data_IF_226374973580
#
_entry.id   IF_226374973580
#
_cell.length_a   1.000
_cell.length_b   1.000
_cell.length_c   1.000
_cell.angle_alpha   90.00
_cell.angle_beta   90.00
_cell.angle_gamma   90.00
#
_symmetry.space_group_name_H-M   'P 1'
#
loop_
_entity.id
_entity.type
_entity.pdbx_description
1 polymer ?
#
# COMPACT_ATOMS: atom_id res chain seq x y z
N UNK A 1 -6.44 0.61 -3.59
CA UNK A 1 -4.79 1.54 -3.72
C UNK A 1 -4.83 1.47 -5.41
N UNK A 2 -4.89 2.40 -5.99
CA UNK A 2 -4.94 3.60 -7.43
C UNK A 2 -3.06 2.81 -7.47
N UNK A 3 -1.93 2.63 -7.24
CA UNK A 3 -0.97 2.17 -7.28
C UNK A 3 -0.87 0.53 -7.91
N UNK A 4 -1.89 0.10 -6.87
CA UNK A 4 -2.05 -1.63 -7.92
C UNK A 4 -2.35 -1.76 -8.74
N UNK A 5 -3.13 -0.82 -9.08
CA UNK A 5 -3.52 -1.00 -10.76
C UNK A 5 -2.66 -0.29 -11.76
N UNK A 6 -1.80 0.93 -11.35
CA UNK A 6 -0.69 1.30 -12.16
C UNK A 6 0.60 -0.23 -12.30
N UNK A 7 0.55 -1.02 -11.66
CA UNK A 7 1.57 -1.83 -11.34
C UNK A 7 1.16 -3.05 -11.83
N UNK A 8 -0.33 -3.00 -12.57
CA UNK A 8 -1.16 -4.73 -12.81
C UNK A 8 -1.15 -5.74 -11.29
N UNK A 9 -1.24 -5.30 -10.57
CA UNK A 9 -1.08 -6.00 -8.75
C UNK A 9 -2.63 -6.14 -8.48
N UNK A 10 -2.92 -7.21 -8.14
CA UNK A 10 -3.96 -7.46 -7.38
C UNK A 10 -3.59 -7.27 -5.69
N UNK A 11 -4.92 -7.16 -4.99
CA UNK A 11 -4.79 -7.18 -3.54
C UNK A 11 -4.15 -8.13 -3.12
N UNK A 12 -4.38 -9.96 -3.29
CA UNK A 12 -4.03 -10.67 -3.42
C UNK A 12 -2.52 -10.60 -3.24
N UNK A 13 -2.21 -10.49 -4.72
CA UNK A 13 -0.55 -10.77 -4.87
C UNK A 13 0.29 -9.96 -4.10
N UNK A 14 0.08 -8.65 -3.92
CA UNK A 14 0.50 -8.10 -3.21
C UNK A 14 0.52 -8.52 -1.33
N UNK A 15 -0.47 -9.46 -0.80
CA UNK A 15 -0.48 -10.12 -0.11
C UNK A 15 0.67 -11.10 0.09
N UNK A 16 0.64 -11.29 -1.08
CA UNK A 16 1.86 -13.15 -1.00
C UNK A 16 3.15 -12.08 -1.03
N UNK A 17 3.40 -11.26 -1.62
CA UNK A 17 4.71 -10.68 -1.48
C UNK A 17 5.18 -9.62 -0.29
N UNK A 18 3.95 -9.15 0.46
CA UNK A 18 4.83 -8.16 1.45
C UNK A 18 4.44 -9.66 2.81
N UNK A 19 3.81 -10.17 3.14
CA UNK A 19 3.22 -10.81 4.24
C UNK A 19 1.86 -10.08 4.72
N UNK A 20 1.92 -8.91 4.69
CA UNK A 20 0.39 -8.04 4.52
C UNK A 20 -1.02 -8.60 4.64
N UNK A 21 -1.48 -8.88 5.77
CA UNK A 21 -3.44 -9.40 5.28
C UNK A 21 -4.10 -8.46 4.17
N UNK A 22 -4.48 -9.44 3.24
CA UNK A 22 -5.40 -9.07 2.06
C UNK A 22 -6.91 -8.08 2.99
N UNK A 23 -7.09 -8.39 3.75
CA UNK A 23 -7.63 -7.40 4.73
C UNK A 23 -7.27 -5.75 5.02
N UNK A 24 -5.60 -6.08 5.47
CA UNK A 24 -5.48 -4.42 5.83
C UNK A 24 -4.79 -3.96 5.07
N UNK A 25 -4.47 -4.32 3.78
CA UNK A 25 -4.30 -4.09 1.96
C UNK A 25 -5.76 -2.97 1.83
N UNK A 26 -6.83 -3.86 1.61
CA UNK A 26 -8.21 -3.70 1.08
C UNK A 26 -8.20 -2.24 2.06
N UNK A 27 -8.18 -2.39 3.23
CA UNK A 27 -8.28 -1.25 4.52
C UNK A 27 -7.46 0.13 4.28
N UNK A 28 -6.57 -0.36 3.04
CA UNK A 28 -5.82 1.12 3.07
C UNK A 28 -5.98 1.88 2.73
N UNK A 29 -6.62 2.11 1.94
CA UNK A 29 -6.89 3.25 1.37
C UNK A 29 -8.04 4.41 2.34
N UNK A 30 -8.73 3.42 3.02
CA UNK A 30 -10.27 4.01 3.88
C UNK A 30 -9.59 4.13 5.03
N UNK A 31 -8.47 3.73 5.73
CA UNK A 31 -8.03 3.91 6.75
C UNK A 31 -6.98 5.40 6.69
N UNK A 32 -6.92 6.61 7.89
CA UNK A 32 -5.93 7.42 8.02
C UNK A 32 -4.44 7.27 8.94
N UNK A 33 -4.82 5.78 9.60
CA UNK A 33 -3.87 4.81 9.85
C UNK A 33 -3.35 3.86 9.30
N UNK A 34 -2.09 3.87 9.59
CA UNK A 34 -1.55 2.78 9.25
C UNK A 34 -0.31 2.01 9.89
N UNK A 35 -0.01 0.91 10.08
CA UNK A 35 0.69 0.34 10.90
C UNK A 35 2.38 0.51 10.08
N UNK A 36 3.38 1.03 10.93
CA UNK A 36 4.73 1.28 10.27
C UNK A 36 5.15 0.02 9.56
N UNK A 37 5.31 -1.30 10.10
CA UNK A 37 5.61 -2.59 9.58
C UNK A 37 4.91 -2.62 8.41
N UNK A 38 3.72 -2.24 8.02
CA UNK A 38 3.05 -2.84 6.87
C UNK A 38 3.27 -1.76 5.66
N UNK A 39 4.18 -0.81 6.06
CA UNK A 39 3.55 0.39 5.15
C UNK A 39 5.44 0.04 4.64
N UNK A 40 6.15 -0.39 5.51
CA UNK A 40 7.47 -0.74 5.19
C UNK A 40 7.68 -1.68 4.10
N UNK A 41 7.19 -3.02 4.87
CA UNK A 41 7.02 -4.86 4.28
C UNK A 41 6.22 -4.18 2.45
N UNK A 42 4.97 -2.98 2.33
CA UNK A 42 4.20 -2.87 0.89
C UNK A 42 5.34 -2.03 0.43
N UNK A 43 5.98 -1.02 0.84
CA UNK A 43 7.13 -0.34 0.08
C UNK A 43 8.31 -0.95 -0.20
N UNK A 44 8.66 -1.99 0.54
CA UNK A 44 9.47 -3.37 -0.13
C UNK A 44 8.72 -4.14 -1.39
N UNK A 45 7.46 -4.53 -1.02
CA UNK A 45 7.40 -6.00 -1.67
C UNK A 45 6.91 -4.95 -3.22
N UNK A 46 6.75 -3.48 -3.44
CA UNK A 46 6.41 -3.27 -4.64
C UNK A 46 7.79 -2.39 -5.06
N UNK A 47 8.90 -2.71 -4.63
CA UNK A 47 9.88 -1.73 -5.12
C UNK A 47 9.65 -0.56 -5.41
N UNK A 48 8.86 0.59 -4.29
CA UNK A 48 8.83 1.82 -4.84
C UNK A 48 9.09 2.52 -2.96
N UNK A 49 9.30 3.74 -3.23
CA UNK A 49 9.21 4.40 -1.82
C UNK A 49 8.16 4.33 -1.27
N UNK A 50 8.49 4.74 0.15
CA UNK A 50 7.15 4.59 0.99
C UNK A 50 6.31 5.87 0.66
N UNK A 51 6.66 6.75 0.45
CA UNK A 51 6.05 8.10 -0.26
C UNK A 51 5.29 7.82 -1.28
N UNK A 52 4.98 7.39 -1.64
CA UNK A 52 4.31 6.89 -2.79
C UNK A 52 3.04 5.63 -2.82
N UNK A 53 3.05 5.60 -1.14
CA UNK A 53 1.89 4.91 -1.05
C UNK A 53 1.02 5.98 0.00
N UNK A 54 1.17 6.89 -0.67
CA UNK A 54 0.66 8.12 0.06
C UNK A 54 0.05 8.86 -1.00
N UNK A 55 -1.03 9.80 -0.70
CA UNK A 55 -1.13 11.11 -1.95
C UNK A 55 -1.14 12.27 -0.67
N UNK A 56 -0.73 13.22 -1.31
CA UNK A 56 -0.02 14.17 -0.61
C UNK A 56 -0.73 15.02 -0.94
N UNK A 57 -1.75 15.65 0.17
CA UNK A 57 -2.70 16.96 0.29
C UNK A 57 -2.11 18.11 -0.25
N UNK A 58 -2.65 18.60 -1.34
CA UNK A 58 -2.18 19.98 -1.73
C UNK A 58 -2.77 20.49 -1.03
N UNK A 59 -2.36 21.66 -0.05
CA UNK A 59 -3.01 23.03 0.63
C UNK A 59 -3.33 23.88 -0.27
N UNK A 60 -4.85 24.01 -0.34
CA UNK A 60 -5.71 24.90 -1.08
C UNK A 60 -6.09 26.33 -0.04
#
# INVERSE_FOLDING_TARGET
MPLLKELGLTQMQLSEKSGVPQGSISRFDKNTRHEANHLFSISEALGVPIERLFVKEQEG
#
